data_IF_222430923203
#
_entry.id   IF_222430923203
#
_cell.length_a   1.000
_cell.length_b   1.000
_cell.length_c   1.000
_cell.angle_alpha   90.00
_cell.angle_beta   90.00
_cell.angle_gamma   90.00
#
_symmetry.space_group_name_H-M   'P 1'
#
loop_
_entity.id
_entity.type
_entity.pdbx_description
1 polymer ?
#
# COMPACT_ATOMS: atom_id res chain seq x y z
N UNK A 1 19.55 7.34 -1.14
CA UNK A 1 19.59 7.26 -3.03
C UNK A 1 19.03 6.70 -3.51
N UNK A 2 17.99 7.14 -3.87
CA UNK A 2 16.65 6.82 -5.00
C UNK A 2 16.99 5.92 -6.14
N UNK A 3 18.31 6.34 -6.90
CA UNK A 3 18.80 5.32 -7.65
C UNK A 3 19.11 4.65 -7.64
N UNK A 4 20.00 4.23 -6.35
CA UNK A 4 20.26 2.97 -5.61
C UNK A 4 19.27 2.12 -5.38
N UNK A 5 18.30 2.51 -4.92
CA UNK A 5 17.14 1.86 -4.26
C UNK A 5 16.51 1.40 -6.12
N UNK A 6 16.37 2.19 -7.21
CA UNK A 6 15.60 1.20 -8.13
C UNK A 6 16.52 0.70 -8.92
N UNK A 7 18.23 0.67 -8.51
CA UNK A 7 19.12 -0.48 -9.23
C UNK A 7 18.33 -1.78 -8.36
N UNK A 8 18.58 -1.49 -6.82
CA UNK A 8 18.34 -2.58 -6.02
C UNK A 8 17.37 -3.46 -6.56
N UNK A 9 15.92 -2.69 -6.53
CA UNK A 9 14.81 -3.45 -7.03
C UNK A 9 14.38 -3.76 -7.91
N UNK A 10 15.39 -3.32 -9.30
CA UNK A 10 14.86 -3.75 -10.62
C UNK A 10 16.09 -4.75 -11.03
N UNK A 11 17.23 -5.27 -9.95
CA UNK A 11 18.06 -6.44 -9.63
C UNK A 11 17.01 -7.42 -9.28
N UNK A 12 16.04 -7.51 -8.30
CA UNK A 12 15.56 -8.18 -7.85
C UNK A 12 14.30 -8.63 -8.91
N UNK A 13 14.04 -7.73 -9.68
CA UNK A 13 12.54 -7.87 -10.19
C UNK A 13 12.95 -8.70 -11.40
N UNK A 14 14.59 -9.22 -11.85
CA UNK A 14 14.70 -10.07 -12.82
C UNK A 14 14.21 -11.24 -12.99
N UNK A 15 13.56 -12.28 -13.65
CA UNK A 15 13.11 -13.32 -13.96
C UNK A 15 13.07 -14.15 -13.10
N UNK A 16 14.61 -14.33 -13.29
CA UNK A 16 15.25 -15.55 -12.46
C UNK A 16 15.51 -15.57 -10.63
N UNK A 17 15.60 -13.79 -10.83
CA UNK A 17 15.51 -13.23 -9.06
C UNK A 17 13.59 -13.77 -8.43
N UNK A 18 12.98 -13.40 -9.24
CA UNK A 18 11.15 -13.65 -8.72
C UNK A 18 11.01 -15.07 -8.21
N UNK A 19 11.70 -15.79 -9.61
CA UNK A 19 11.52 -17.16 -9.45
C UNK A 19 11.94 -17.92 -8.36
N UNK A 20 13.17 -17.78 -7.84
CA UNK A 20 13.77 -17.87 -6.47
C UNK A 20 13.79 -17.47 -4.77
N UNK A 21 12.82 -16.89 -5.11
CA UNK A 21 12.65 -15.36 -4.11
C UNK A 21 11.63 -15.53 -3.10
N UNK A 22 11.17 -16.29 -1.92
CA UNK A 22 9.60 -16.58 -1.41
C UNK A 22 9.29 -15.42 -0.74
N UNK A 23 9.86 -14.07 -0.92
CA UNK A 23 9.50 -12.86 -0.43
C UNK A 23 8.76 -12.29 -1.62
N UNK A 24 8.22 -12.78 -2.59
CA UNK A 24 7.74 -12.22 -3.85
C UNK A 24 6.46 -12.92 -3.56
N UNK A 25 5.68 -12.45 -4.19
CA UNK A 25 4.24 -12.88 -4.31
C UNK A 25 3.71 -11.99 -5.70
N UNK A 26 2.91 -12.50 -5.83
CA UNK A 26 1.69 -11.83 -6.83
C UNK A 26 0.00 -11.67 -6.47
N UNK A 27 -0.54 -10.41 -6.94
CA UNK A 27 -1.96 -9.90 -6.51
C UNK A 27 -2.01 -9.42 -7.82
N UNK A 28 -3.04 -9.87 -8.15
CA UNK A 28 -3.41 -10.06 -10.13
C UNK A 28 -2.69 -10.27 -10.92
N UNK A 29 -1.48 -10.98 -10.75
CA UNK A 29 -0.54 -11.22 -11.54
C UNK A 29 0.47 -10.40 -11.97
N UNK A 30 0.41 -9.36 -11.10
CA UNK A 30 1.49 -8.22 -10.12
C UNK A 30 2.22 -8.28 -9.90
N UNK A 31 3.92 -8.44 -9.57
CA UNK A 31 4.32 -9.52 -8.82
C UNK A 31 4.92 -7.92 -7.74
N UNK A 32 5.21 -8.04 -6.49
CA UNK A 32 5.21 -7.30 -5.34
C UNK A 32 7.19 -7.97 -4.42
N UNK A 33 7.34 -7.08 -4.33
CA UNK A 33 8.45 -7.82 -3.53
C UNK A 33 8.06 -6.88 -2.07
N UNK A 34 8.02 -7.91 -0.95
CA UNK A 34 7.95 -7.83 0.43
C UNK A 34 8.79 -8.01 0.78
N UNK A 35 9.22 -7.06 2.52
CA UNK A 35 10.35 -6.51 3.17
C UNK A 35 11.63 -6.79 2.38
N UNK A 36 11.39 -5.82 1.61
CA UNK A 36 12.90 -5.21 0.42
C UNK A 36 13.67 -4.47 1.79
N UNK A 37 13.37 -4.14 2.79
CA UNK A 37 13.97 -2.74 3.72
C UNK A 37 14.81 -4.25 4.72
N UNK A 38 15.00 -5.28 4.35
CA UNK A 38 15.49 -6.35 5.20
C UNK A 38 16.71 -6.86 4.73
N UNK A 39 16.59 -6.72 3.37
CA UNK A 39 17.84 -7.65 2.71
C UNK A 39 18.51 -5.74 1.98
N UNK A 40 18.20 -4.86 1.02
CA UNK A 40 18.77 -3.75 1.29
C UNK A 40 18.65 -2.22 1.85
N UNK A 41 20.07 -1.82 1.86
CA UNK A 41 20.19 -0.80 2.83
C UNK A 41 19.95 0.45 2.34
N UNK A 42 19.65 0.98 0.51
CA UNK A 42 19.21 2.17 0.21
C UNK A 42 17.39 2.03 -0.08
N UNK A 43 16.31 0.73 0.27
CA UNK A 43 15.32 0.66 0.81
C UNK A 43 15.20 0.68 2.05
N UNK A 44 16.20 0.29 2.93
CA UNK A 44 16.04 0.83 4.85
C UNK A 44 16.16 1.89 4.70
N UNK A 45 16.60 2.91 3.82
CA UNK A 45 17.17 4.10 4.07
C UNK A 45 16.17 4.73 3.83
N UNK A 46 14.97 4.66 3.09
CA UNK A 46 13.92 5.14 2.52
C UNK A 46 13.07 5.13 3.37
N UNK A 47 12.94 3.59 4.18
CA UNK A 47 11.86 3.56 5.44
C UNK A 47 12.36 4.58 6.44
N UNK A 48 13.70 4.71 6.36
CA UNK A 48 14.15 5.49 7.74
C UNK A 48 14.33 7.08 7.10
N UNK A 49 13.74 7.80 6.42
CA UNK A 49 14.09 8.88 5.76
C UNK A 49 12.98 10.03 6.77
N UNK A 50 14.21 10.88 6.82
CA UNK A 50 13.56 11.68 7.95
C UNK A 50 12.56 12.97 8.02
N UNK A 51 12.50 13.42 7.19
CA UNK A 51 11.20 13.90 6.54
C UNK A 51 10.14 13.01 6.57
N UNK A 52 10.23 11.93 6.39
CA UNK A 52 8.74 10.94 6.22
C UNK A 52 8.70 11.03 8.07
N UNK A 53 9.80 10.78 8.55
CA UNK A 53 9.68 10.25 10.09
C UNK A 53 8.73 11.35 10.81
N UNK A 54 9.37 12.53 10.63
CA UNK A 54 8.69 13.74 11.08
C UNK A 54 7.39 14.06 10.99
N UNK A 55 7.54 14.28 9.64
CA UNK A 55 5.59 14.39 9.30
C UNK A 55 5.01 12.98 9.95
N UNK A 56 4.68 12.07 9.90
CA UNK A 56 4.40 10.95 10.72
C UNK A 56 4.37 11.46 11.95
N UNK A 57 5.67 11.59 12.69
CA UNK A 57 5.54 12.20 14.45
C UNK A 57 4.65 13.33 14.31
N UNK A 58 4.29 13.93 13.47
CA UNK A 58 3.79 15.18 13.88
C UNK A 58 2.00 14.59 14.01
N UNK A 59 1.77 13.99 13.13
CA UNK A 59 0.23 13.44 13.13
C UNK A 59 0.14 12.74 13.74
N UNK A 60 1.25 11.67 14.13
CA UNK A 60 0.75 10.73 15.07
C UNK A 60 1.17 10.64 16.85
N UNK A 61 1.50 12.40 16.86
CA UNK A 61 2.37 12.69 18.20
C UNK A 61 3.13 10.82 18.77
N UNK A 62 3.40 10.17 18.04
CA UNK A 62 4.25 9.44 18.35
C UNK A 62 5.00 9.00 17.40
N UNK A 63 6.17 8.09 17.95
CA UNK A 63 7.52 7.64 16.94
C UNK A 63 6.96 6.66 15.92
N UNK A 64 7.21 7.16 15.33
CA UNK A 64 6.56 5.63 14.42
C UNK A 64 7.82 4.54 13.70
N UNK A 65 7.71 3.53 13.73
CA UNK A 65 7.98 2.52 13.46
C UNK A 65 8.24 1.93 11.86
N UNK A 66 9.22 1.83 11.05
CA UNK A 66 9.12 1.29 9.86
C UNK A 66 8.58 -0.48 10.15
N UNK A 67 7.50 -0.97 9.67
CA UNK A 67 7.05 -2.32 9.78
C UNK A 67 7.56 -3.20 8.50
N UNK A 68 7.09 -2.56 7.62
CA UNK A 68 7.23 -3.53 6.28
C UNK A 68 7.73 -2.43 5.03
N UNK A 69 8.09 -3.31 3.94
CA UNK A 69 8.69 -2.41 2.56
C UNK A 69 7.74 -3.42 1.84
N UNK A 70 6.69 -2.45 0.54
CA UNK A 70 6.16 -3.25 -0.15
C UNK A 70 6.86 -2.65 -1.90
N UNK A 71 7.34 -3.09 -2.58
CA UNK A 71 7.82 -2.74 -4.25
C UNK A 71 7.00 -3.36 -5.14
N UNK A 72 6.80 -2.16 -5.41
CA UNK A 72 5.62 -2.47 -6.87
C UNK A 72 6.56 -2.43 -8.17
N UNK A 73 6.81 -3.88 -8.74
CA UNK A 73 6.99 -3.92 -10.29
C UNK A 73 6.45 -3.11 -11.34
N UNK A 74 5.42 -4.16 -10.97
CA UNK A 74 4.07 -2.96 -12.14
C UNK A 74 2.89 -2.39 -11.05
N UNK A 75 2.08 -1.55 -11.86
CA UNK A 75 1.02 -1.53 -11.04
C UNK A 75 -0.35 -2.27 -10.55
N UNK A 76 -0.85 -2.20 -9.31
CA UNK A 76 -1.74 -3.68 -9.32
C UNK A 76 -2.88 -3.29 -9.45
N UNK A 77 -3.32 -2.66 -10.32
CA UNK A 77 -4.88 -2.12 -10.68
C UNK A 77 -5.94 -2.22 -9.13
N UNK A 78 -5.43 -2.25 -7.89
CA UNK A 78 -6.05 -2.78 -7.13
C UNK A 78 -7.31 -1.61 -6.84
N UNK A 79 -8.65 -1.88 -6.61
CA UNK A 79 -9.77 -1.68 -6.54
C UNK A 79 -9.59 -0.57 -5.00
N UNK A 80 -10.21 0.30 -5.23
CA UNK A 80 -10.48 1.52 -4.01
C UNK A 80 -10.44 0.72 -2.72
N UNK A 81 -9.78 0.90 -1.85
CA UNK A 81 -9.64 0.33 -0.36
C UNK A 81 -9.35 1.05 0.64
N UNK A 82 -9.28 1.20 1.36
CA UNK A 82 -8.28 1.66 3.19
C UNK A 82 -7.02 0.17 3.00
N UNK A 83 -6.13 0.66 3.42
CA UNK A 83 -5.28 -0.47 4.17
C UNK A 83 -5.74 -1.07 5.38
N UNK A 84 -6.25 -0.31 5.98
CA UNK A 84 -6.94 -0.83 7.60
C UNK A 84 -7.45 -2.86 7.21
N UNK A 85 -7.93 -2.31 6.15
CA UNK A 85 -8.45 -4.15 5.79
C UNK A 85 -7.23 -5.38 5.86
N UNK A 86 -6.36 -4.52 5.26
CA UNK A 86 -4.97 -5.32 5.26
C UNK A 86 -3.87 -5.53 6.44
N UNK A 87 -3.96 -4.32 7.35
CA UNK A 87 -2.95 -3.89 8.14
C UNK A 87 -3.57 -3.23 9.35
N UNK A 88 -3.77 -3.93 10.57
CA UNK A 88 -4.34 -3.41 11.37
C UNK A 88 -3.64 -2.58 12.75
N UNK A 89 -3.70 -1.65 13.55
CA UNK A 89 -2.91 -1.73 14.75
C UNK A 89 -3.63 -1.54 15.59
N UNK A 90 -2.86 -1.69 17.04
CA UNK A 90 -3.74 -1.71 18.28
C UNK A 90 -2.60 -0.88 19.07
N UNK A 91 -3.07 0.55 19.78
CA UNK A 91 -4.96 1.23 19.35
C UNK A 91 -4.89 1.14 17.33
N UNK A 92 -6.19 0.71 17.19
CA UNK A 92 -6.51 1.28 16.03
C UNK A 92 -5.87 2.78 15.26
N UNK A 93 -6.16 2.75 13.86
CA UNK A 93 -5.93 4.12 13.40
C UNK A 93 -3.79 4.44 13.81
N UNK A 94 -3.06 3.46 13.98
CA UNK A 94 -1.94 3.79 14.35
C UNK A 94 -0.95 3.43 13.27
N UNK A 95 -1.74 2.72 11.93
CA UNK A 95 -1.03 2.36 10.87
C UNK A 95 -1.44 3.42 9.94
N UNK A 96 -0.17 3.21 9.06
CA UNK A 96 -0.39 4.40 7.56
C UNK A 96 0.88 3.33 6.26
N UNK A 97 0.80 3.94 5.21
CA UNK A 97 1.86 4.14 4.10
C UNK A 97 2.43 5.21 3.95
N UNK A 98 3.54 5.53 3.50
CA UNK A 98 4.52 6.58 3.07
C UNK A 98 4.51 5.98 1.61
N UNK A 99 4.11 6.29 0.46
CA UNK A 99 3.96 5.84 -1.15
C UNK A 99 5.46 6.94 -1.50
N UNK A 100 6.39 5.84 -1.92
CA UNK A 100 7.28 6.71 -2.66
C UNK A 100 7.56 6.31 -4.23
N UNK A 101 7.05 7.84 -4.86
CA UNK A 101 7.09 7.26 -6.12
C UNK A 101 9.20 6.89 -6.97
N UNK A 102 8.98 6.19 -7.31
CA UNK A 102 10.47 5.46 -7.69
C UNK A 102 10.68 5.72 -9.70
N UNK A 103 9.69 6.14 -9.73
CA UNK A 103 9.42 6.62 -11.39
C UNK A 103 8.51 7.72 -11.74
N UNK A 104 8.56 8.49 -13.11
CA UNK A 104 7.10 9.84 -13.24
C UNK A 104 6.15 8.71 -13.22
N UNK A 105 4.88 9.03 -12.32
CA UNK A 105 3.90 8.68 -12.83
C UNK A 105 2.51 9.18 -13.28
N UNK A 106 1.74 8.64 -14.47
CA UNK A 106 0.78 8.99 -15.12
C UNK A 106 -0.50 7.60 -15.27
N UNK A 107 -1.06 8.66 -16.10
CA UNK A 107 -2.73 7.19 -16.22
C UNK A 107 -2.02 6.28 -17.25
N UNK A 108 -0.78 5.81 -18.15
CA UNK A 108 -0.42 4.98 -18.21
C UNK A 108 0.68 4.04 -17.41
N UNK A 109 1.11 3.90 -16.47
CA UNK A 109 1.79 3.36 -15.56
C UNK A 109 1.37 2.76 -14.30
N UNK A 110 0.07 3.09 -14.05
CA UNK A 110 -0.36 2.75 -12.71
C UNK A 110 -0.45 3.75 -11.25
N UNK A 111 -0.66 5.04 -11.57
CA UNK A 111 -0.48 6.24 -10.45
C UNK A 111 -1.76 5.51 -9.54
N UNK A 112 -1.32 6.28 -8.55
CA UNK A 112 -2.01 6.92 -6.81
C UNK A 112 -3.77 7.20 -7.16
N UNK A 113 -4.50 6.62 -7.15
CA UNK A 113 -6.09 7.43 -7.04
C UNK A 113 -6.47 7.23 -5.32
N UNK A 114 -6.80 8.35 -5.21
CA UNK A 114 -7.20 8.75 -3.74
C UNK A 114 -8.54 9.54 -3.69
N UNK A 115 -8.92 9.15 -2.75
CA UNK A 115 -10.87 9.95 -2.61
C UNK A 115 -9.97 10.72 -1.61
N UNK A 116 -10.36 11.94 -1.36
CA UNK A 116 -9.92 12.98 -0.64
C UNK A 116 -11.27 13.22 0.24
N UNK A 117 -10.78 13.48 1.56
CA UNK A 117 -11.50 13.19 3.04
C UNK A 117 -11.84 12.05 3.64
N UNK A 118 -11.49 10.81 2.83
CA UNK A 118 -11.87 9.51 3.33
C UNK A 118 -11.27 8.90 4.62
N UNK A 119 -9.92 9.27 5.38
CA UNK A 119 -9.45 9.16 6.27
C UNK A 119 -10.29 9.82 7.47
N UNK A 120 -11.48 10.80 7.05
CA UNK A 120 -12.58 10.56 8.12
C UNK A 120 -13.85 9.53 7.92
N UNK A 121 -14.23 8.66 7.20
CA UNK A 121 -14.82 7.60 6.92
C UNK A 121 -14.64 7.19 8.39
N UNK A 122 -15.97 6.06 9.06
CA UNK A 122 -15.92 5.07 9.60
C UNK A 122 -15.24 3.77 9.25
N UNK A 123 -14.13 3.42 10.17
CA UNK A 123 -13.68 2.07 9.39
C UNK A 123 -14.59 1.13 9.43
N UNK A 124 -14.23 0.24 8.24
CA UNK A 124 -15.14 -0.95 8.05
C UNK A 124 -14.94 -2.02 8.07
N UNK A 125 -14.92 -3.49 9.07
CA UNK A 125 -14.63 -4.62 9.40
C UNK A 125 -15.64 -5.61 8.75
N UNK A 126 -15.29 -6.74 9.53
CA UNK A 126 -16.24 -7.85 9.36
C UNK A 126 -17.74 -7.77 9.55
N UNK A 127 -17.62 -7.33 10.61
CA UNK A 127 -19.17 -6.72 11.62
C UNK A 127 -20.10 -6.07 10.70
N UNK A 128 -19.64 -5.24 9.90
CA UNK A 128 -20.85 -4.27 9.24
C UNK A 128 -20.70 -5.10 8.24
N UNK A 129 -21.02 -6.29 7.78
CA UNK A 129 -21.14 -7.04 6.51
C UNK A 129 -22.00 -8.30 6.94
N UNK A 130 -21.84 -8.24 9.34
CA UNK A 130 -22.33 -9.84 9.00
C UNK A 130 -21.63 -10.87 8.57
N UNK A 131 -20.62 -10.43 8.62
CA UNK A 131 -19.47 -11.40 8.82
C UNK A 131 -18.30 -11.71 9.60
N UNK A 132 -17.99 -12.99 9.84
CA UNK A 132 -17.23 -13.33 11.07
C UNK A 132 -15.70 -13.25 10.47
N UNK A 133 -14.77 -13.40 11.13
CA UNK A 133 -13.12 -12.93 10.93
C UNK A 133 -12.60 -14.04 10.24
N UNK A 134 -12.73 -14.15 8.89
CA UNK A 134 -12.36 -14.92 8.13
C UNK A 134 -10.75 -15.92 8.47
N UNK A 135 -11.11 -17.28 8.53
CA UNK A 135 -10.13 -18.05 9.12
C UNK A 135 -9.87 -19.08 7.84
N UNK A 136 -9.90 -18.86 6.91
CA UNK A 136 -9.67 -18.77 5.54
C UNK A 136 -8.93 -17.93 4.44
N UNK A 137 -8.28 -18.20 3.65
CA UNK A 137 -8.17 -17.43 2.58
C UNK A 137 -9.01 -17.37 1.16
N UNK A 138 -10.08 -18.23 1.58
CA UNK A 138 -11.35 -18.18 0.73
C UNK A 138 -12.46 -17.16 0.96
N UNK A 139 -12.91 -17.49 2.55
CA UNK A 139 -13.15 -15.84 3.02
C UNK A 139 -12.91 -15.00 3.46
N UNK A 140 -11.40 -15.05 3.59
CA UNK A 140 -10.75 -13.25 2.96
C UNK A 140 -11.09 -12.79 1.66
N UNK A 141 -10.95 -13.56 0.73
CA UNK A 141 -11.38 -12.96 -0.65
C UNK A 141 -12.55 -13.19 -0.78
N UNK A 142 -13.15 -13.50 -0.25
CA UNK A 142 -15.38 -13.38 -0.53
C UNK A 142 -15.18 -11.57 0.72
N UNK A 143 -14.96 -11.38 1.58
CA UNK A 143 -14.87 -10.48 2.04
C UNK A 143 -14.39 -9.30 1.50
N UNK A 144 -13.39 -9.42 0.63
CA UNK A 144 -12.46 -8.33 -0.17
C UNK A 144 -13.17 -7.56 -1.20
N UNK A 145 -14.13 -9.13 -2.09
CA UNK A 145 -15.24 -8.40 -2.81
C UNK A 145 -16.39 -7.79 -2.26
N UNK A 146 -16.92 -8.25 -0.87
CA UNK A 146 -18.42 -6.92 -0.27
C UNK A 146 -17.31 -6.00 -0.07
N UNK A 147 -16.27 -5.47 0.62
CA UNK A 147 -15.53 -4.67 0.66
C UNK A 147 -15.47 -3.64 -0.21
N UNK A 148 -14.94 -4.11 -1.51
CA UNK A 148 -14.58 -3.08 -2.34
C UNK A 148 -15.91 -2.71 -3.13
N UNK A 149 -16.62 -3.93 -3.29
CA UNK A 149 -18.24 -3.24 -4.04
C UNK A 149 -18.81 -1.97 -2.79
N UNK A 150 -18.69 -2.27 -1.51
CA UNK A 150 -19.16 -1.08 -0.68
C UNK A 150 -18.66 -0.39 -0.97
N UNK A 151 -17.09 0.00 -0.68
CA UNK A 151 -16.62 1.24 -0.94
C UNK A 151 -16.34 2.27 -2.24
N UNK A 152 -16.78 1.45 -3.22
CA UNK A 152 -17.48 2.00 -4.83
C UNK A 152 -18.75 2.50 -4.29
N UNK A 153 -19.28 2.13 -4.16
CA UNK A 153 -20.63 2.15 -3.83
C UNK A 153 -21.27 3.96 -2.64
N UNK A 154 -20.03 3.77 -1.48
CA UNK A 154 -19.54 4.72 -0.31
C UNK A 154 -19.27 5.90 -1.30
N UNK A 155 -18.32 6.09 -2.18
CA UNK A 155 -17.64 6.92 -3.06
C UNK A 155 -18.71 7.68 -3.58
N UNK A 156 -19.25 6.98 -4.42
CA UNK A 156 -20.71 7.22 -5.23
C UNK A 156 -21.66 8.41 -4.55
N UNK A 157 -22.39 7.43 -3.68
CA UNK A 157 -23.21 7.71 -2.80
C UNK A 157 -22.56 9.51 -2.31
N UNK A 158 -21.46 9.55 -1.34
CA UNK A 158 -21.10 10.50 -1.50
C UNK A 158 -20.55 11.75 -2.02
N UNK A 159 -20.85 11.18 -3.56
CA UNK A 159 -20.42 11.96 -4.78
C UNK A 159 -18.86 12.64 -5.07
N UNK A 160 -18.22 12.28 -3.80
CA UNK A 160 -16.80 12.32 -3.62
C UNK A 160 -15.99 11.88 -5.40
N UNK A 161 -15.25 12.92 -5.85
CA UNK A 161 -14.24 12.78 -7.12
C UNK A 161 -13.26 12.10 -6.31
N UNK A 162 -12.78 11.23 -7.15
CA UNK A 162 -11.33 10.49 -6.05
C UNK A 162 -10.66 11.48 -7.36
N UNK A 163 -9.07 11.59 -6.77
CA UNK A 163 -7.85 12.90 -7.39
C UNK A 163 -7.15 11.75 -7.79
N UNK A 164 -6.33 11.41 -9.14
CA UNK A 164 -4.76 10.62 -9.25
C UNK A 164 -3.77 11.58 -9.23
N UNK A 165 -2.97 10.91 -8.20
CA UNK A 165 -2.03 11.57 -8.15
C UNK A 165 -0.53 11.40 -9.35
N UNK A 166 0.11 12.02 -9.70
CA UNK A 166 1.14 12.06 -10.79
C UNK A 166 2.52 12.73 -10.03
N UNK A 167 2.87 12.18 -9.92
CA UNK A 167 4.27 12.14 -9.13
C UNK A 167 5.56 12.02 -9.88
N UNK A 168 6.39 12.78 -9.29
CA UNK A 168 7.89 12.70 -9.60
C UNK A 168 9.06 11.92 -9.33
N UNK A 169 10.04 11.32 -9.45
CA UNK A 169 10.83 10.19 -8.92
C UNK A 169 11.01 10.70 -7.53
N UNK A 170 10.87 10.24 -6.35
CA UNK A 170 11.14 11.05 -4.91
C UNK A 170 9.89 11.54 -4.40
N UNK A 171 9.19 12.05 -4.64
CA UNK A 171 7.89 12.02 -4.28
C UNK A 171 6.39 11.42 -3.56
#
# INVERSE_FOLDING_TARGET
DLKKTIEDISSLARAENLKKNPKIYHYNKNPRIVEGYKKFRSIRSLCKNKEIINILKYFYEKKPVPINSINFIKGTDQPLHSDYIHFSSMPHKYLCAAWIALEATDEKNGPIIVVPGSHKFDLVDYSLFNLKTPTSMQELSRFYKVYETYVNKLVKLKKIKTKTLKLQPGQ
#
